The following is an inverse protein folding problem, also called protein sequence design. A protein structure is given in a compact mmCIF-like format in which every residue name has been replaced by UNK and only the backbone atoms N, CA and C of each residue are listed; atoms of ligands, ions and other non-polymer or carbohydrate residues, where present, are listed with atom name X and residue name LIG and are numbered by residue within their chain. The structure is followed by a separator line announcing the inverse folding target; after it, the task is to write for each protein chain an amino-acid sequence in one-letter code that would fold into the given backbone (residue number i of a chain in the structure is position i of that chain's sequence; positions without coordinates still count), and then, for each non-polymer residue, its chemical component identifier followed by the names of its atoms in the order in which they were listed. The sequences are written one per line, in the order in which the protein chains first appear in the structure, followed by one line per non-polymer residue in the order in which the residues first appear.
data_IF_612895884272
#
_entry.id   IF_612895884272
#
_cell.length_a   1.000
_cell.length_b   1.000
_cell.length_c   1.000
_cell.angle_alpha   90.00
_cell.angle_beta   90.00
_cell.angle_gamma   90.00
#
_symmetry.space_group_name_H-M   'P 1'
#
loop_
_entity.id
_entity.type
_entity.pdbx_description
1 polymer ?
#
# COMPACT_ATOMS: atom_id res chain seq x y z
N UNK A 1 -3.81 -12.69 30.44
CA UNK A 1 -3.00 -13.65 30.12
C UNK A 1 -3.89 -14.67 30.46
N UNK A 2 -4.67 -15.13 31.11
CA UNK A 2 -5.32 -16.51 31.02
C UNK A 2 -6.06 -16.98 30.15
N UNK A 3 -6.47 -15.73 29.52
CA UNK A 3 -7.38 -16.01 28.67
C UNK A 3 -6.38 -16.37 27.13
N UNK A 4 -5.33 -15.71 26.66
CA UNK A 4 -4.52 -16.22 25.79
C UNK A 4 -3.90 -17.46 25.66
N UNK A 5 -3.64 -17.96 27.13
CA UNK A 5 -3.35 -19.26 27.18
C UNK A 5 -4.05 -20.16 26.67
N UNK A 6 -5.41 -19.82 26.86
CA UNK A 6 -6.46 -20.45 26.76
C UNK A 6 -6.97 -20.86 25.13
N UNK A 7 -6.74 -19.67 24.29
CA UNK A 7 -6.82 -19.66 23.01
C UNK A 7 -5.69 -20.46 22.49
N UNK A 8 -4.35 -20.45 22.84
CA UNK A 8 -3.85 -21.08 22.28
C UNK A 8 -3.51 -22.58 22.83
N UNK A 9 -4.15 -22.90 24.35
CA UNK A 9 -4.79 -24.34 24.28
C UNK A 9 -5.86 -25.19 23.27
N UNK A 10 -6.67 -24.36 23.10
CA UNK A 10 -7.88 -24.50 22.46
C UNK A 10 -7.62 -24.50 20.68
N UNK A 11 -6.36 -23.55 20.30
CA UNK A 11 -5.83 -24.30 19.01
C UNK A 11 -5.03 -25.55 19.05
N UNK A 12 -4.13 -25.97 19.76
CA UNK A 12 -3.22 -27.36 19.85
C UNK A 12 -4.03 -28.15 20.20
N UNK A 13 -5.40 -27.76 21.24
CA UNK A 13 -6.60 -28.88 21.23
C UNK A 13 -7.13 -29.58 20.01
N UNK A 14 -7.08 -28.39 18.70
CA UNK A 14 -8.19 -28.85 17.71
C UNK A 14 -7.36 -29.53 16.70
N UNK A 15 -6.10 -29.42 16.82
CA UNK A 15 -5.01 -30.19 16.31
C UNK A 15 -4.85 -31.81 16.52
N UNK A 16 -5.65 -32.35 17.85
CA UNK A 16 -5.72 -33.61 18.12
C UNK A 16 -7.14 -34.16 17.72
N UNK A 17 -8.08 -33.73 17.67
CA UNK A 17 -9.55 -33.82 17.29
C UNK A 17 -9.28 -34.22 15.51
N UNK A 18 -9.35 -35.78 15.40
CA UNK A 18 -9.65 -36.38 14.46
C UNK A 18 -8.79 -36.91 13.65
N UNK A 19 -7.90 -37.82 13.85
CA UNK A 19 -7.46 -39.06 12.76
C UNK A 19 -8.84 -39.62 12.25
N UNK A 20 -9.76 -39.13 11.71
CA UNK A 20 -10.09 -39.92 10.90
C UNK A 20 -9.22 -39.74 9.48
N UNK A 21 -9.33 -41.46 9.33
CA UNK A 21 -8.74 -41.34 7.74
C UNK A 21 -9.12 -40.98 6.35
N UNK A 22 -8.75 -39.88 6.19
CA UNK A 22 -9.04 -39.43 4.91
C UNK A 22 -7.93 -39.73 4.25
N UNK A 23 -7.67 -41.12 3.56
CA UNK A 23 -6.65 -42.01 2.52
C UNK A 23 -6.38 -40.79 1.25
N UNK A 24 -6.18 -39.46 1.45
CA UNK A 24 -5.42 -38.11 0.95
C UNK A 24 -4.42 -37.87 1.64
N UNK A 25 -3.15 -37.73 0.79
CA UNK A 25 -1.75 -37.12 1.49
C UNK A 25 -1.59 -35.97 1.94
N UNK A 26 -2.52 -35.45 2.74
CA UNK A 26 -2.31 -34.40 3.30
C UNK A 26 -0.61 -34.21 4.61
N UNK A 27 -0.25 -33.03 3.49
CA UNK A 27 1.50 -33.03 3.56
C UNK A 27 1.57 -31.39 4.52
N UNK A 28 2.35 -31.06 5.20
CA UNK A 28 2.29 -30.12 5.80
C UNK A 28 3.98 -29.51 6.38
N UNK A 29 4.41 -28.30 5.51
CA UNK A 29 5.35 -28.25 5.38
C UNK A 29 5.74 -26.59 6.27
N UNK A 30 6.70 -26.56 7.10
CA UNK A 30 6.92 -25.19 7.00
C UNK A 30 8.09 -24.58 6.89
N UNK A 31 8.52 -23.56 6.10
CA UNK A 31 9.48 -22.81 4.72
C UNK A 31 9.46 -21.24 5.43
N UNK A 32 10.66 -21.24 6.04
CA UNK A 32 11.51 -19.89 6.50
C UNK A 32 10.60 -18.72 5.35
N UNK A 33 9.92 -17.96 5.98
CA UNK A 33 9.59 -16.85 4.94
C UNK A 33 8.78 -16.85 3.84
N UNK A 34 8.25 -18.34 3.82
CA UNK A 34 6.94 -18.67 3.01
C UNK A 34 6.16 -19.19 4.51
N UNK A 35 6.11 -19.71 5.44
CA UNK A 35 5.21 -20.03 6.88
C UNK A 35 4.37 -21.57 6.62
N UNK A 36 3.86 -21.49 7.36
CA UNK A 36 3.37 -23.19 7.39
C UNK A 36 2.24 -23.47 6.22
N UNK A 37 2.68 -24.16 5.21
CA UNK A 37 1.83 -24.76 4.25
C UNK A 37 0.98 -26.01 4.81
N UNK A 38 -0.17 -25.96 4.11
CA UNK A 38 -1.03 -27.27 4.96
C UNK A 38 -1.41 -27.83 3.40
N UNK A 39 -1.41 -28.57 2.71
CA UNK A 39 -2.08 -29.03 1.47
C UNK A 39 -3.12 -30.31 2.07
N UNK A 40 -4.40 -30.26 1.36
CA UNK A 40 -5.08 -31.58 1.37
C UNK A 40 -5.39 -31.82 -0.03
N UNK A 41 -5.27 -32.63 0.18
CA UNK A 41 -4.59 -33.86 -1.36
C UNK A 41 -4.59 -32.68 -2.60
N UNK A 42 -4.66 -32.89 -3.72
CA UNK A 42 -4.16 -32.06 -4.74
C UNK A 42 -5.57 -30.61 -5.09
N UNK A 43 -6.25 -30.45 -4.22
CA UNK A 43 -7.35 -29.71 -4.51
C UNK A 43 -7.00 -28.61 -3.94
N UNK A 44 -6.46 -28.33 -2.96
CA UNK A 44 -6.39 -27.29 -1.91
C UNK A 44 -5.19 -27.02 -1.01
N UNK A 45 -4.83 -25.83 -0.70
CA UNK A 45 -3.46 -24.87 0.16
C UNK A 45 -4.06 -23.88 0.30
N UNK A 46 -3.58 -24.00 2.26
CA UNK A 46 -3.63 -23.32 3.08
C UNK A 46 -2.48 -22.82 3.54
N UNK A 47 -2.28 -21.66 4.07
CA UNK A 47 -1.05 -21.05 4.09
C UNK A 47 -1.32 -19.57 5.36
N UNK A 48 -0.56 -20.10 6.21
CA UNK A 48 -0.04 -19.31 7.23
C UNK A 48 1.06 -18.68 7.62
N UNK A 49 1.20 -17.43 7.38
CA UNK A 49 2.40 -16.83 7.40
C UNK A 49 2.49 -15.57 8.21
N UNK A 50 3.99 -14.92 8.55
CA UNK A 50 4.12 -13.92 9.41
C UNK A 50 5.01 -13.22 9.36
N UNK A 51 4.98 -11.75 10.17
CA UNK A 51 6.15 -10.58 9.19
C UNK A 51 6.36 -10.45 10.74
N UNK A 52 8.05 -9.83 11.49
CA UNK A 52 7.98 -9.11 12.60
C UNK A 52 9.14 -8.43 12.29
N UNK A 53 8.88 -6.75 12.39
CA UNK A 53 9.48 -5.80 12.32
C UNK A 53 9.95 -4.73 13.96
N UNK A 54 11.23 -5.64 14.18
CA UNK A 54 11.32 -4.53 15.16
C UNK A 54 12.26 -3.47 14.80
N UNK A 55 12.18 -2.33 15.71
CA UNK A 55 12.37 -0.93 15.00
C UNK A 55 12.99 -0.18 16.30
N UNK A 56 14.29 0.35 16.08
CA UNK A 56 14.85 1.67 16.98
C UNK A 56 14.84 3.04 15.86
N UNK A 57 14.08 4.17 16.43
CA UNK A 57 14.57 5.38 16.09
C UNK A 57 14.83 6.16 16.76
N UNK A 58 15.49 7.04 16.06
CA UNK A 58 15.68 8.43 16.51
C UNK A 58 15.43 9.55 15.54
N UNK A 59 14.68 10.48 16.55
CA UNK A 59 14.19 11.76 15.11
C UNK A 59 14.44 12.99 15.99
N UNK A 60 14.84 13.39 15.35
CA UNK A 60 15.27 14.90 15.51
C UNK A 60 14.92 15.84 14.83
N UNK A 61 13.52 16.97 15.89
CA UNK A 61 13.21 18.15 15.06
C UNK A 61 13.13 19.50 16.13
N UNK A 62 14.37 20.39 14.94
CA UNK A 62 14.97 21.37 15.86
C UNK A 62 15.64 21.12 16.75
N UNK A 63 14.97 21.53 18.26
CA UNK A 63 15.83 21.63 19.64
C UNK A 63 15.63 20.09 20.06
N UNK A 64 14.85 19.53 19.30
CA UNK A 64 13.89 17.77 20.36
C UNK A 64 14.41 16.81 19.57
N UNK A 65 14.79 15.92 20.67
CA UNK A 65 15.87 14.56 19.98
C UNK A 65 14.38 13.28 20.52
N UNK A 66 14.02 12.72 20.35
CA UNK A 66 13.17 11.61 20.77
C UNK A 66 13.72 9.89 20.07
N UNK A 67 13.26 8.69 20.95
CA UNK A 67 13.92 7.80 20.81
C UNK A 67 12.52 6.75 21.05
N UNK A 68 12.25 6.09 20.47
CA UNK A 68 11.66 4.92 20.31
C UNK A 68 11.76 3.75 19.70
N UNK A 69 11.33 2.80 20.64
CA UNK A 69 11.75 1.70 20.62
C UNK A 69 9.93 1.04 19.77
N UNK A 70 9.72 0.42 19.05
CA UNK A 70 8.40 0.09 18.36
C UNK A 70 8.64 -1.46 17.08
N UNK A 71 7.55 -2.05 17.47
CA UNK A 71 7.12 -2.62 16.21
C UNK A 71 6.84 -1.92 14.81
N UNK A 72 7.49 -1.64 14.40
CA UNK A 72 7.00 -1.18 12.83
C UNK A 72 6.05 -1.81 12.22
N UNK A 73 6.13 -2.86 11.84
CA UNK A 73 5.20 -4.29 11.12
C UNK A 73 5.02 -5.35 12.09
N UNK A 74 4.03 -5.80 12.21
CA UNK A 74 3.59 -7.04 12.73
C UNK A 74 2.85 -7.89 12.20
N UNK A 75 2.85 -8.71 10.83
CA UNK A 75 1.85 -9.35 10.21
C UNK A 75 1.24 -10.55 10.26
N UNK A 76 0.12 -10.54 10.56
CA UNK A 76 -0.05 -12.07 10.04
C UNK A 76 -1.11 -12.11 9.04
N UNK A 77 -0.93 -13.34 8.30
CA UNK A 77 -1.73 -13.94 7.32
C UNK A 77 -1.87 -15.31 7.11
N UNK A 78 -3.39 -15.20 6.80
CA UNK A 78 -3.82 -16.84 6.41
C UNK A 78 -4.50 -16.38 5.16
N UNK A 79 -3.85 -17.34 4.33
CA UNK A 79 -4.11 -17.58 2.62
C UNK A 79 -4.34 -18.70 2.00
N UNK A 80 -5.16 -18.86 1.07
CA UNK A 80 -4.99 -20.46 0.45
C UNK A 80 -6.03 -20.33 -0.75
N UNK A 81 -5.86 -21.55 -1.97
CA UNK A 81 -6.74 -21.41 -3.23
C UNK A 81 -7.15 -22.88 -3.02
N UNK A 82 -8.42 -23.01 -3.72
CA UNK A 82 -8.92 -24.51 -4.39
C UNK A 82 -8.83 -24.36 -5.90
N UNK A 83 -8.14 -25.65 -6.25
CA UNK A 83 -8.05 -26.49 -7.28
C UNK A 83 -9.73 -26.51 -8.37
N UNK A 84 -9.60 -26.45 -9.49
CA UNK A 84 -8.43 -25.97 -10.27
C UNK A 84 -7.35 -24.07 -10.14
N UNK A 85 -7.22 -23.91 -9.23
CA UNK A 85 -6.62 -22.46 -8.94
C UNK A 85 -7.63 -21.68 -9.59
N UNK A 86 -8.91 -21.48 -9.67
CA UNK A 86 -9.69 -20.66 -9.69
C UNK A 86 -10.37 -19.77 -8.53
N UNK A 87 -10.51 -20.15 -7.35
CA UNK A 87 -10.76 -19.29 -6.37
C UNK A 87 -9.35 -19.70 -5.18
N UNK A 88 -9.03 -18.34 -4.69
CA UNK A 88 -7.94 -17.79 -4.09
C UNK A 88 -8.53 -16.43 -3.04
N UNK A 89 -8.26 -16.39 -1.56
CA UNK A 89 -8.34 -15.64 -0.69
C UNK A 89 -7.09 -15.39 -0.06
N UNK A 90 -7.14 -14.54 0.69
CA UNK A 90 -6.35 -13.50 1.58
C UNK A 90 -6.91 -12.85 2.64
N UNK A 91 -6.21 -12.92 3.88
CA UNK A 91 -6.57 -12.19 5.13
C UNK A 91 -5.16 -11.76 5.57
N UNK A 92 -4.94 -10.77 5.85
CA UNK A 92 -3.77 -9.73 6.21
C UNK A 92 -4.27 -8.67 7.33
N UNK A 93 -3.35 -8.94 8.18
CA UNK A 93 -3.50 -8.06 9.76
C UNK A 93 -2.17 -8.03 9.91
N UNK A 94 -1.82 -6.34 10.11
CA UNK A 94 -0.81 -5.67 10.71
C UNK A 94 -1.28 -5.41 12.43
N UNK A 95 -0.86 -6.37 13.42
CA UNK A 95 -0.87 -6.14 14.48
C UNK A 95 -0.19 -4.60 15.14
N UNK A 96 0.62 -3.79 14.80
CA UNK A 96 1.39 -2.29 15.07
C UNK A 96 0.09 -1.29 14.63
N UNK A 97 -0.67 -2.16 14.41
CA UNK A 97 -2.17 -0.83 13.55
C UNK A 97 -3.30 -0.79 14.76
N UNK A 98 -4.07 0.35 15.33
CA UNK A 98 -5.08 0.54 16.07
C UNK A 98 -6.32 -0.34 15.53
N UNK A 99 -6.60 -0.30 13.99
CA UNK A 99 -7.23 -1.33 13.10
C UNK A 99 -6.15 -2.30 12.33
N UNK A 100 -6.58 -3.42 12.81
CA UNK A 100 -5.04 -4.24 12.09
C UNK A 100 -5.47 -4.88 10.60
N UNK A 101 -6.56 -4.65 10.32
CA UNK A 101 -7.27 -5.96 9.02
C UNK A 101 -7.20 -5.08 7.95
N UNK A 102 -5.62 -5.23 7.00
CA UNK A 102 -5.29 -4.83 6.02
C UNK A 102 -6.12 -5.28 5.07
N UNK A 103 -5.78 -6.42 4.59
CA UNK A 103 -6.82 -7.24 3.45
C UNK A 103 -7.55 -8.53 4.03
N UNK A 104 -8.90 -8.83 3.12
CA UNK A 104 -10.09 -9.17 3.40
C UNK A 104 -10.68 -9.56 2.22
N UNK A 105 -10.18 -10.52 1.05
CA UNK A 105 -10.67 -11.09 -0.02
C UNK A 105 -10.73 -12.26 -0.55
N UNK A 106 -11.63 -12.44 -1.82
CA UNK A 106 -11.75 -13.35 -2.30
C UNK A 106 -11.95 -13.13 -3.84
N UNK A 107 -10.59 -14.14 -4.65
CA UNK A 107 -10.65 -13.90 -5.89
C UNK A 107 -10.82 -15.42 -6.89
N UNK A 108 -11.46 -15.17 -8.12
CA UNK A 108 -11.50 -15.68 -8.79
C UNK A 108 -10.92 -15.89 -10.30
N UNK A 109 -9.90 -16.90 -10.57
CA UNK A 109 -9.30 -16.69 -12.01
C UNK A 109 -10.63 -17.76 -12.86
N UNK A 110 -10.91 -16.17 -13.81
CA UNK A 110 -11.82 -16.97 -15.37
C UNK A 110 -10.50 -18.09 -15.48
N UNK A 111 -9.80 -17.45 -16.15
CA UNK A 111 -8.76 -18.18 -16.90
C UNK A 111 -7.21 -17.77 -16.64
N UNK A 112 -6.23 -17.97 -17.22
CA UNK A 112 -4.67 -17.82 -16.52
C UNK A 112 -4.29 -15.91 -17.41
N UNK A 113 -5.48 -15.28 -17.63
CA UNK A 113 -5.61 -14.08 -17.91
C UNK A 113 -6.24 -12.88 -17.36
N UNK A 114 -7.52 -13.44 -16.92
CA UNK A 114 -8.77 -12.94 -16.50
C UNK A 114 -8.69 -13.26 -14.57
N UNK A 115 -8.28 -12.06 -13.69
CA UNK A 115 -8.96 -12.42 -12.43
C UNK A 115 -9.54 -11.58 -12.13
N UNK A 116 -11.16 -11.85 -10.95
CA UNK A 116 -11.51 -10.88 -10.58
C UNK A 116 -11.74 -11.17 -9.13
N UNK A 117 -11.61 -9.89 -8.54
CA UNK A 117 -11.52 -10.10 -7.28
C UNK A 117 -12.54 -9.05 -6.16
N UNK A 118 -13.01 -9.64 -4.77
CA UNK A 118 -13.68 -8.99 -3.87
C UNK A 118 -13.44 -9.12 -2.79
N UNK A 119 -13.73 -7.66 -1.92
CA UNK A 119 -13.34 -7.46 -0.97
C UNK A 119 -12.01 -6.64 -0.41
N UNK A 120 -11.61 -6.23 0.39
CA UNK A 120 -11.00 -5.15 0.93
C UNK A 120 -9.18 -5.90 0.29
N UNK A 121 -8.58 -4.73 -0.22
CA UNK A 121 -7.16 -5.06 -0.96
C UNK A 121 -6.32 -3.78 -0.92
N UNK A 122 -4.89 -4.19 -1.47
CA UNK A 122 -4.20 -3.03 -1.71
C UNK A 122 -4.22 -2.98 -3.62
N UNK A 123 -4.95 -1.75 -3.97
CA UNK A 123 -5.64 -1.31 -4.65
C UNK A 123 -3.98 -0.81 -6.03
N UNK A 124 -4.58 -1.55 -7.27
CA UNK A 124 -3.77 -0.88 -8.57
C UNK A 124 -3.97 0.56 -8.44
N UNK A 125 -4.49 1.27 -8.35
CA UNK A 125 -4.83 2.87 -8.88
C UNK A 125 -4.44 3.42 -8.10
N UNK A 126 -3.24 3.58 -7.37
CA UNK A 126 -2.08 4.30 -6.73
C UNK A 126 -0.72 4.17 -7.79
N UNK A 127 0.12 5.02 -6.96
CA UNK A 127 1.56 4.95 -6.99
C UNK A 127 2.22 3.56 -6.83
N UNK A 128 2.93 3.60 -7.97
CA UNK A 128 3.32 2.03 -7.81
C UNK A 128 4.39 1.61 -6.51
N UNK A 129 4.87 2.49 -5.74
CA UNK A 129 5.40 2.00 -4.76
C UNK A 129 4.30 1.87 -3.48
N UNK A 130 2.74 1.77 -3.67
CA UNK A 130 1.49 1.84 -2.43
C UNK A 130 1.28 0.38 -3.17
N UNK A 131 1.84 -0.26 -4.64
CA UNK A 131 1.45 -1.63 -4.63
C UNK A 131 1.93 -2.52 -4.44
N UNK A 132 3.11 -2.24 -3.39
CA UNK A 132 3.84 -2.87 -2.62
C UNK A 132 3.43 -2.68 -0.93
N UNK A 133 3.41 -3.99 -1.09
CA UNK A 133 3.70 -4.37 1.04
C UNK A 133 4.93 -3.38 1.48
N UNK A 134 5.44 -2.84 2.97
CA UNK A 134 5.96 -1.95 3.17
C UNK A 134 7.43 -2.94 3.84
N UNK A 135 7.24 -3.98 3.98
CA UNK A 135 8.23 -4.91 3.95
C UNK A 135 8.81 -5.22 2.80
N UNK A 136 8.31 -5.08 1.18
CA UNK A 136 9.31 -5.04 0.28
C UNK A 136 9.54 -3.75 -0.71
N UNK A 137 9.59 -2.82 0.33
CA UNK A 137 10.07 -1.54 0.19
C UNK A 137 11.63 -1.33 0.10
N UNK A 138 12.32 -0.43 -0.75
CA UNK A 138 13.74 -0.20 -0.68
C UNK A 138 14.39 0.03 1.09
N UNK A 139 13.27 1.54 1.23
CA UNK A 139 13.39 2.13 2.83
C UNK A 139 12.03 1.39 3.74
N UNK A 140 12.48 2.04 4.98
CA UNK A 140 12.04 1.54 6.11
C UNK A 140 10.41 2.24 6.16
N UNK A 141 10.84 3.74 5.54
CA UNK A 141 8.88 4.59 5.39
C UNK A 141 9.03 4.37 3.96
N UNK A 142 7.73 4.76 3.86
CA UNK A 142 6.93 5.29 2.42
C UNK A 142 7.54 6.34 1.94
N UNK A 143 7.33 7.03 0.81
CA UNK A 143 8.27 7.90 0.12
C UNK A 143 7.18 9.30 0.92
N UNK A 144 7.47 10.63 0.74
CA UNK A 144 6.74 11.84 1.10
C UNK A 144 5.27 11.40 -0.10
N UNK A 145 5.77 11.44 -0.70
CA UNK A 145 4.52 11.23 -2.16
C UNK A 145 3.69 10.36 -2.10
N UNK A 146 3.93 9.19 -1.35
CA UNK A 146 2.81 7.87 -1.35
C UNK A 146 2.73 8.89 -0.11
N UNK A 147 3.17 8.96 0.45
CA UNK A 147 2.48 9.49 2.22
C UNK A 147 1.39 10.52 1.99
N UNK A 148 1.42 11.75 1.33
CA UNK A 148 0.77 12.82 0.59
C UNK A 148 -0.64 12.38 0.02
N UNK A 149 -0.64 11.61 -0.68
CA UNK A 149 -1.92 11.48 -1.46
C UNK A 149 -2.25 10.14 -1.64
N UNK A 150 -1.94 9.15 -0.17
CA UNK A 150 -2.23 7.72 -0.31
C UNK A 150 -1.95 7.43 1.31
N UNK A 151 -2.91 6.78 2.16
CA UNK A 151 -2.20 6.74 3.50
C UNK A 151 -2.01 5.13 3.84
N UNK A 152 -2.92 4.56 2.37
CA UNK A 152 -3.25 2.94 3.33
C UNK A 152 -3.03 2.26 1.92
N UNK A 153 -3.42 3.00 0.88
CA UNK A 153 -3.33 2.47 -1.09
C UNK A 153 -4.39 1.28 -0.61
N UNK A 154 -5.82 1.17 -0.15
CA UNK A 154 -6.49 -0.09 0.27
C UNK A 154 -7.92 0.52 0.62
N UNK A 155 -8.67 -0.32 -0.53
CA UNK A 155 -10.14 0.08 -0.64
C UNK A 155 -11.21 -1.28 -0.57
N UNK A 156 -12.06 -1.40 -0.44
CA UNK A 156 -12.98 -2.91 -0.71
C UNK A 156 -14.39 -2.12 -1.51
N UNK A 157 -14.06 -3.44 -2.58
CA UNK A 157 -14.72 -3.15 -3.90
C UNK A 157 -14.87 -4.38 -4.95
N UNK A 158 -14.76 -4.02 -5.87
CA UNK A 158 -14.57 -5.22 -6.72
C UNK A 158 -13.52 -4.60 -7.73
N UNK A 159 -13.00 -5.80 -8.60
CA UNK A 159 -11.39 -5.41 -8.91
C UNK A 159 -11.59 -6.69 -10.14
N UNK A 160 -10.94 -6.14 -11.01
CA UNK A 160 -10.69 -7.28 -12.17
C UNK A 160 -9.07 -6.99 -12.64
N UNK A 161 -8.42 -7.82 -12.60
CA UNK A 161 -6.85 -7.65 -13.13
C UNK A 161 -6.84 -8.20 -14.43
N UNK A 162 -6.03 -7.95 -15.62
CA UNK A 162 -6.14 -9.03 -16.98
C UNK A 162 -4.44 -8.76 -17.69
N UNK A 163 -4.30 -10.00 -17.92
CA UNK A 163 -3.08 -10.04 -18.20
C UNK A 163 -2.72 -10.92 -19.68
N UNK A 164 -1.69 -9.87 -20.52
CA UNK A 164 -1.78 -10.28 -22.18
C UNK A 164 -0.34 -10.07 -22.68
N UNK A 165 0.13 -10.71 -22.94
CA UNK A 165 1.78 -11.26 -23.73
C UNK A 165 1.88 -11.44 -24.98
N UNK A 166 2.63 -10.80 -25.65
CA UNK A 166 3.01 -10.44 -26.91
C UNK A 166 4.25 -10.81 -26.81
N UNK A 167 4.72 -11.77 -27.00
CA UNK A 167 6.08 -12.04 -27.05
C UNK A 167 6.72 -11.76 -25.98
N UNK A 168 8.37 -10.54 -25.92
CA UNK A 168 8.38 -10.20 -25.08
C UNK A 168 8.23 -9.24 -24.00
N UNK A 169 6.72 -8.86 -24.92
CA UNK A 169 6.06 -7.52 -24.33
C UNK A 169 4.60 -8.18 -23.52
N UNK A 170 4.86 -7.21 -22.11
CA UNK A 170 3.36 -7.61 -21.75
C UNK A 170 2.74 -6.40 -21.52
N UNK A 171 1.28 -6.24 -21.30
CA UNK A 171 0.60 -5.29 -21.07
C UNK A 171 -0.66 -6.10 -19.88
N UNK A 172 -0.45 -4.91 -18.50
CA UNK A 172 -1.73 -5.53 -17.75
C UNK A 172 -2.52 -4.74 -17.23
N UNK A 173 -3.39 -4.40 -17.91
CA UNK A 173 -5.16 -3.58 -17.13
C UNK A 173 -5.49 -4.24 -16.15
N UNK A 174 -5.57 -3.06 -15.11
CA UNK A 174 -6.42 -3.31 -13.82
C UNK A 174 -7.44 -2.02 -14.27
N UNK A 175 -8.43 -2.30 -13.52
CA UNK A 175 -9.89 -1.68 -13.33
C UNK A 175 -10.76 -2.37 -11.95
N UNK A 176 -11.14 -0.82 -11.12
CA UNK A 176 -11.75 -1.43 -9.72
C UNK A 176 -12.74 -0.13 -9.63
N UNK A 177 -14.10 -0.93 -8.82
CA UNK A 177 -15.24 0.11 -8.38
C UNK A 177 -14.83 -0.46 -6.95
N UNK A 178 -14.58 0.98 -5.94
CA UNK A 178 -14.68 0.75 -4.57
C UNK A 178 -15.67 1.84 -4.09
N UNK A 179 -15.53 1.06 -2.34
CA UNK A 179 -16.69 2.20 -1.64
C UNK A 179 -15.62 3.60 -1.69
N UNK A 180 -14.38 3.83 -1.78
CA UNK A 180 -13.85 5.38 -1.79
C UNK A 180 -13.31 5.25 -0.31
N UNK A 181 -14.01 4.53 0.38
CA UNK A 181 -13.83 4.52 2.08
C UNK A 181 -12.71 4.58 2.57
N UNK A 182 -12.09 3.95 2.06
CA UNK A 182 -10.43 3.15 2.18
C UNK A 182 -10.57 1.66 3.03
N UNK A 183 -9.84 2.02 3.93
CA UNK A 183 -9.68 0.32 4.41
C UNK A 183 -11.01 0.23 5.67
N UNK A 184 -11.69 -0.58 6.19
CA UNK A 184 -12.16 -0.63 7.36
C UNK A 184 -13.83 -0.91 6.87
N UNK A 185 -14.20 -1.04 5.58
CA UNK A 185 -15.60 -0.85 5.40
C UNK A 185 -16.35 -1.66 5.60
N UNK A 186 -16.70 -2.02 6.46
CA UNK A 186 -17.23 -3.63 7.02
C UNK A 186 -18.66 -3.36 7.64
N UNK A 187 -19.47 -2.32 7.09
CA UNK A 187 -21.18 -2.03 7.61
C UNK A 187 -21.05 -0.46 8.87
N UNK A 188 -22.30 -0.49 8.67
CA UNK A 188 -22.20 0.96 8.94
C UNK A 188 -22.20 1.11 10.92
N UNK A 189 -21.81 0.03 11.51
CA UNK A 189 -21.44 0.27 12.89
C UNK A 189 -19.77 -0.13 13.12
N UNK A 190 -19.06 -0.16 11.95
CA UNK A 190 -17.58 -0.21 12.39
C UNK A 190 -16.74 1.28 11.84
N UNK A 191 -17.30 1.95 11.01
CA UNK A 191 -16.88 3.03 10.32
C UNK A 191 -17.57 4.19 9.79
N UNK A 192 -17.41 5.27 9.99
CA UNK A 192 -17.94 6.17 8.99
C UNK A 192 -19.06 5.87 8.40
N UNK A 193 -20.09 6.76 8.31
CA UNK A 193 -20.92 7.16 7.07
C UNK A 193 -20.63 6.87 5.98
N UNK A 194 -21.03 6.23 4.64
CA UNK A 194 -20.41 6.73 3.75
C UNK A 194 -21.36 8.01 2.92
N UNK A 195 -20.89 9.31 3.08
CA UNK A 195 -21.68 10.49 2.53
C UNK A 195 -21.50 10.66 1.10
N UNK A 196 -20.39 9.65 0.48
CA UNK A 196 -20.10 9.80 -0.96
C UNK A 196 -20.81 8.88 -2.17
N UNK A 197 -20.35 8.68 -2.78
CA UNK A 197 -20.46 7.96 -4.21
C UNK A 197 -19.44 6.69 -4.05
N UNK A 198 -18.83 6.20 -5.58
CA UNK A 198 -18.03 5.30 -5.52
C UNK A 198 -17.13 5.75 -6.18
N UNK A 199 -15.85 4.98 -5.83
CA UNK A 199 -14.27 5.53 -6.44
C UNK A 199 -14.11 4.62 -7.36
N UNK A 200 -13.62 5.24 -8.37
CA UNK A 200 -13.56 4.10 -9.68
C UNK A 200 -12.17 4.69 -9.87
N UNK A 201 -11.19 3.41 -10.27
CA UNK A 201 -10.18 3.71 -10.82
C UNK A 201 -9.45 2.70 -11.60
N UNK A 202 -8.91 2.73 -13.22
CA UNK A 202 -7.77 2.01 -13.73
C UNK A 202 -6.29 2.53 -13.37
N UNK A 203 -5.33 1.40 -13.80
CA UNK A 203 -3.85 1.28 -14.22
C UNK A 203 -3.62 0.24 -15.47
N UNK A 204 -3.06 0.66 -15.81
CA UNK A 204 -1.96 0.14 -17.10
C UNK A 204 -0.59 0.05 -16.68
N UNK A 205 -0.40 -1.06 -16.63
CA UNK A 205 1.27 -1.19 -16.53
C UNK A 205 1.88 -2.42 -17.75
N UNK A 206 2.61 -1.58 -18.35
CA UNK A 206 3.41 -2.03 -19.75
C UNK A 206 5.12 -2.39 -19.42
N UNK A 207 5.31 -3.82 -19.84
CA UNK A 207 6.65 -4.33 -19.53
C UNK A 207 7.42 -4.59 -21.30
N UNK A 208 7.95 -3.64 -21.84
CA UNK A 208 8.34 -3.84 -23.21
C UNK A 208 9.73 -4.76 -23.19
N UNK A 209 9.81 -5.31 -22.22
CA UNK A 209 11.33 -6.52 -21.87
C UNK A 209 11.02 -7.51 -20.91
N UNK A 210 9.72 -8.03 -21.14
CA UNK A 210 8.97 -9.18 -20.46
C UNK A 210 8.89 -8.64 -18.72
N UNK A 211 8.28 -9.48 -18.66
CA UNK A 211 8.39 -9.51 -16.60
C UNK A 211 9.91 -9.63 -15.83
N UNK A 212 9.21 -8.95 -15.08
CA UNK A 212 10.80 -9.23 -13.81
C UNK A 212 10.70 -10.80 -13.43
N UNK A 213 11.81 -11.16 -12.97
CA UNK A 213 12.13 -12.74 -12.58
C UNK A 213 10.68 -13.21 -11.26
N UNK A 214 11.07 -14.25 -11.30
CA UNK A 214 9.94 -15.01 -10.47
C UNK A 214 10.78 -14.21 -8.78
N UNK A 215 9.59 -13.79 -8.05
CA UNK A 215 9.86 -13.21 -6.62
C UNK A 215 10.52 -11.80 -6.85
N UNK A 216 11.06 -11.47 -7.61
CA UNK A 216 11.79 -9.74 -8.03
C UNK A 216 10.65 -9.28 -8.12
N UNK A 217 9.43 -9.65 -9.13
CA UNK A 217 8.21 -8.76 -9.27
C UNK A 217 7.47 -8.51 -7.75
N UNK A 218 7.85 -8.81 -6.61
CA UNK A 218 7.46 -8.67 -5.48
C UNK A 218 7.76 -7.49 -4.74
N UNK A 219 9.15 -7.18 -5.18
CA UNK A 219 9.96 -6.14 -4.59
C UNK A 219 10.20 -4.87 -5.37
N UNK A 220 10.37 -3.82 -4.76
CA UNK A 220 11.03 -2.55 -5.31
C UNK A 220 12.56 -2.95 -5.93
N UNK A 221 13.31 -3.40 -5.24
CA UNK A 221 15.19 -3.92 -5.02
C UNK A 221 15.17 -4.78 -5.94
N UNK A 222 16.25 -4.46 -7.05
CA UNK A 222 16.46 -5.88 -7.57
C UNK A 222 17.55 -7.13 -6.88
N UNK A 223 16.45 -7.49 -6.08
CA UNK A 223 17.05 -8.71 -5.40
C UNK A 223 17.92 -9.99 -5.91
N UNK A 224 16.85 -10.46 -7.26
CA UNK A 224 17.38 -11.37 -8.05
C UNK A 224 18.41 -11.55 -9.01
N UNK A 225 18.88 -9.67 -8.89
CA UNK A 225 19.71 -9.32 -9.95
C UNK A 225 19.78 -10.02 -11.81
N UNK A 226 18.34 -9.12 -12.12
CA UNK A 226 18.05 -9.36 -13.26
C UNK A 226 19.16 -9.59 -14.28
N UNK A 227 19.30 -10.51 -14.86
CA UNK A 227 20.36 -10.81 -15.82
C UNK A 227 20.45 -9.78 -17.18
N UNK A 228 19.26 -9.75 -17.66
CA UNK A 228 18.68 -8.55 -18.81
C UNK A 228 18.05 -7.16 -18.05
N UNK A 229 17.84 -6.06 -18.66
CA UNK A 229 17.22 -4.81 -18.31
C UNK A 229 15.56 -5.26 -18.53
N UNK A 230 15.27 -5.19 -17.10
CA UNK A 230 13.85 -5.52 -16.91
C UNK A 230 13.13 -4.08 -16.80
N UNK A 231 11.71 -3.46 -17.30
CA UNK A 231 10.83 -2.09 -17.08
C UNK A 231 9.62 -2.70 -16.86
N UNK A 232 9.35 -1.75 -15.98
CA UNK A 232 7.31 -1.66 -16.11
C UNK A 232 7.73 0.14 -15.96
N UNK A 233 6.44 0.36 -17.23
CA UNK A 233 6.04 1.60 -17.08
C UNK A 233 4.73 1.54 -16.88
N UNK A 234 3.92 1.95 -16.19
CA UNK A 234 2.56 2.41 -15.45
C UNK A 234 1.78 3.19 -15.48
N UNK A 235 0.82 3.51 -15.34
CA UNK A 235 -0.14 4.90 -15.53
C UNK A 235 -1.20 4.33 -15.07
N UNK A 236 -2.25 5.21 -13.80
CA UNK A 236 -3.00 5.04 -13.11
C UNK A 236 -3.85 6.25 -12.69
N UNK A 237 -5.76 6.04 -12.94
CA UNK A 237 -6.04 7.38 -12.27
C UNK A 237 -7.25 6.89 -11.71
N UNK A 238 -7.31 7.73 -10.65
CA UNK A 238 -8.84 7.59 -9.76
C UNK A 238 -9.84 8.45 -9.76
N UNK A 239 -10.89 8.49 -9.24
CA UNK A 239 -11.98 9.61 -9.70
C UNK A 239 -12.84 8.98 -8.45
N UNK A 240 -13.10 9.49 -7.09
CA UNK A 240 -13.98 9.43 -6.31
C UNK A 240 -15.12 10.85 -5.84
N UNK A 241 -16.32 9.44 -5.88
CA UNK A 241 -17.24 10.84 -6.10
C UNK A 241 -17.74 10.67 -4.91
N UNK A 242 -17.29 12.55 -4.56
CA UNK A 242 -17.93 12.47 -3.51
C UNK A 242 -17.20 12.30 -2.13
N UNK A 243 -15.57 12.75 -2.06
CA UNK A 243 -14.92 12.45 -0.86
C UNK A 243 -14.92 13.74 0.13
N UNK A 244 -15.09 13.42 1.76
CA UNK A 244 -14.69 13.97 2.68
C UNK A 244 -13.99 13.07 3.46
N UNK A 245 -12.63 12.61 3.03
CA UNK A 245 -11.22 13.03 4.03
C UNK A 245 -10.31 13.22 2.90
N UNK A 246 -9.32 13.59 3.90
CA UNK A 246 -8.38 14.65 3.09
C UNK A 246 -7.53 13.90 1.73
N UNK A 247 -7.30 12.63 1.79
CA UNK A 247 -6.49 11.94 0.67
C UNK A 247 -7.73 10.89 -0.01
N UNK A 248 -9.02 11.46 -0.11
CA UNK A 248 -10.13 10.31 -0.12
C UNK A 248 -9.86 8.96 -0.21
N UNK A 249 -9.54 8.61 1.61
CA UNK A 249 -9.54 7.00 1.69
C UNK A 249 -10.69 6.91 2.77
N UNK A 250 -11.39 7.37 3.24
CA UNK A 250 -12.20 7.38 4.02
C UNK A 250 -13.54 8.74 3.77
N UNK A 251 -14.09 8.63 4.66
CA UNK A 251 -15.87 9.48 4.98
C UNK A 251 -15.75 10.10 6.56
N UNK A 252 -16.57 11.41 6.54
CA UNK A 252 -16.66 11.74 7.81
C UNK A 252 -15.90 12.75 8.50
N UNK A 253 -14.75 13.16 7.92
CA UNK A 253 -13.89 13.61 8.56
C UNK A 253 -14.30 15.51 8.37
N UNK A 254 -14.75 15.65 7.41
CA UNK A 254 -15.86 17.11 6.79
C UNK A 254 -16.74 17.13 6.34
N UNK A 255 -17.80 18.22 6.47
CA UNK A 255 -18.75 18.26 5.82
C UNK A 255 -18.69 19.84 4.91
N UNK A 256 -19.28 19.64 3.64
CA UNK A 256 -19.92 21.03 2.66
C UNK A 256 -21.01 20.30 2.85
N UNK A 257 -21.73 21.48 2.15
CA UNK A 257 -23.02 22.00 2.09
C UNK A 257 -23.17 22.45 0.94
N UNK A 258 -24.80 22.02 0.43
CA UNK A 258 -25.23 22.82 -0.78
C UNK A 258 -26.19 24.02 -0.48
N UNK A 259 -26.85 25.02 -1.33
CA UNK A 259 -27.90 25.93 -0.57
C UNK A 259 -28.83 25.47 0.04
N UNK A 260 -29.41 24.47 0.17
CA UNK A 260 -30.45 23.48 0.72
C UNK A 260 -30.01 23.36 2.03
N UNK A 261 -28.83 23.40 2.29
CA UNK A 261 -27.93 22.69 3.93
C UNK A 261 -27.84 21.36 3.89
N UNK A 262 -28.29 20.61 2.63
CA UNK A 262 -27.44 19.27 2.28
C UNK A 262 -26.16 19.09 2.35
N UNK A 263 -25.85 18.11 2.83
CA UNK A 263 -24.23 17.88 2.38
C UNK A 263 -24.04 17.33 0.93
N UNK A 264 -22.78 18.02 0.98
CA UNK A 264 -22.89 18.07 -0.99
C UNK A 264 -21.10 18.53 -0.83
N UNK A 265 -20.52 17.38 -1.37
CA UNK A 265 -18.92 16.51 -1.50
C UNK A 265 -18.23 16.95 -2.64
N UNK A 266 -17.41 17.05 -2.58
CA UNK A 266 -16.45 17.69 -3.68
C UNK A 266 -15.94 16.26 -4.21
N UNK A 267 -16.10 16.26 -5.58
CA UNK A 267 -15.26 14.96 -6.80
C UNK A 267 -13.51 14.89 -6.09
N UNK A 268 -12.99 14.00 -6.16
CA UNK A 268 -11.25 13.89 -5.87
C UNK A 268 -11.13 13.13 -6.86
N UNK A 269 -10.23 13.42 -7.41
CA UNK A 269 -9.14 12.97 -8.98
C UNK A 269 -7.72 12.98 -8.60
N UNK A 270 -7.35 11.89 -9.02
CA UNK A 270 -5.88 11.79 -9.11
C UNK A 270 -5.27 10.74 -9.85
N UNK A 271 -4.23 11.65 -10.48
CA UNK A 271 -3.23 10.58 -11.58
C UNK A 271 -2.37 10.20 -11.00
N UNK A 272 -1.56 8.99 -11.70
CA UNK A 272 -0.23 8.64 -11.12
C UNK A 272 0.52 8.16 -12.37
N UNK A 273 2.03 8.16 -12.73
CA UNK A 273 2.88 7.93 -13.87
C UNK A 273 4.17 7.55 -12.67
N UNK A 274 4.35 6.48 -13.30
CA UNK A 274 5.71 5.49 -12.60
C UNK A 274 6.04 4.69 -13.64
N UNK A 275 7.30 4.43 -13.31
CA UNK A 275 8.52 3.90 -13.94
C UNK A 275 9.36 3.06 -12.91
N UNK A 276 9.54 1.52 -12.90
CA UNK A 276 10.71 0.60 -12.39
C UNK A 276 11.30 0.07 -13.10
N UNK A 277 12.48 0.21 -12.99
CA UNK A 277 13.98 -0.41 -13.59
C UNK A 277 14.63 -1.33 -12.80
N UNK A 278 15.16 -2.65 -13.08
CA UNK A 278 15.81 -3.50 -12.62
C UNK A 278 17.21 -4.01 -13.69
N UNK A 279 18.14 -4.28 -13.21
CA UNK A 279 19.36 -4.60 -13.87
C UNK A 279 20.46 -4.70 -13.14
N UNK A 280 20.82 -6.27 -13.04
CA UNK A 280 22.23 -6.45 -12.24
C UNK A 280 22.52 -5.76 -10.90
N UNK A 281 21.43 -5.93 -10.17
CA UNK A 281 20.99 -5.36 -9.00
C UNK A 281 21.00 -3.90 -8.95
N UNK A 282 20.97 -3.05 -9.96
CA UNK A 282 20.62 -1.77 -9.83
C UNK A 282 19.05 -1.64 -10.03
N UNK A 283 18.36 -0.69 -9.14
CA UNK A 283 17.37 -0.48 -9.43
C UNK A 283 16.72 0.85 -9.23
N UNK A 284 16.03 1.34 -10.20
CA UNK A 284 15.53 3.08 -10.61
C UNK A 284 14.03 2.62 -9.90
N UNK A 285 13.27 3.51 -9.41
CA UNK A 285 12.02 3.82 -9.61
C UNK A 285 11.62 5.50 -9.47
N UNK A 286 11.05 5.80 -10.60
CA UNK A 286 10.44 7.17 -10.52
C UNK A 286 8.60 7.05 -10.69
N UNK A 287 8.43 8.19 -9.76
CA UNK A 287 7.03 8.34 -9.69
C UNK A 287 6.53 9.46 -9.86
N UNK A 288 5.09 10.08 -10.63
CA UNK A 288 4.48 11.21 -10.45
C UNK A 288 3.42 10.98 -9.89
N UNK A 289 2.73 11.92 -9.11
CA UNK A 289 1.82 11.74 -8.56
C UNK A 289 0.61 13.52 -8.86
N UNK A 290 -0.94 13.85 -9.36
CA UNK A 290 -1.46 14.88 -9.33
C UNK A 290 -2.77 14.87 -8.72
N UNK A 291 -3.17 15.62 -7.98
CA UNK A 291 -4.60 15.20 -7.44
C UNK A 291 -5.32 17.06 -7.89
N UNK A 292 -6.30 16.51 -7.83
CA UNK A 292 -7.01 17.49 -7.97
C UNK A 292 -8.72 17.33 -7.32
N UNK A 293 -9.67 18.57 -7.15
CA UNK A 293 -11.12 18.29 -6.88
C UNK A 293 -11.98 19.02 -8.13
N UNK A 294 -13.24 18.53 -7.84
CA UNK A 294 -13.69 18.99 -9.02
C UNK A 294 -15.46 19.34 -8.48
N UNK A 295 -16.36 19.71 -9.27
CA UNK A 295 -17.71 19.72 -8.72
C UNK A 295 -18.12 20.48 -7.37
N UNK A 296 -17.29 22.06 -7.37
CA UNK A 296 -17.08 23.11 -6.50
C UNK A 296 -18.42 23.77 -6.48
N UNK A 297 -18.86 23.69 -6.97
CA UNK A 297 -19.94 24.91 -7.96
C UNK A 297 -21.13 24.67 -6.72
N UNK A 298 -21.76 25.86 -5.73
CA UNK A 298 -22.38 26.37 -5.06
C UNK A 298 -22.28 25.39 -3.63
N UNK A 299 -20.85 25.52 -3.26
CA UNK A 299 -20.45 24.64 -2.12
C UNK A 299 -20.59 25.65 -0.78
N UNK A 300 -20.84 25.12 0.34
CA UNK A 300 -20.89 26.28 1.44
C UNK A 300 -20.29 25.19 2.77
N UNK A 301 -19.47 26.31 3.48
CA UNK A 301 -19.07 25.66 4.83
C UNK A 301 -19.49 25.46 5.91
N UNK A 302 -20.67 26.02 5.61
CA UNK A 302 -22.08 25.82 6.53
C UNK A 302 -23.83 25.60 6.05
N UNK A 303 -24.58 24.87 6.80
CA UNK A 303 -25.47 24.30 6.35
C UNK A 303 -27.16 25.47 6.26
N UNK A 304 -26.56 26.87 6.62
CA UNK A 304 -27.45 27.73 6.58
C UNK A 304 -27.15 28.39 4.78
N UNK A 305 -25.87 28.17 4.27
CA UNK A 305 -25.61 28.75 3.17
C UNK A 305 -25.03 30.08 3.10
N UNK A 306 -24.06 30.51 3.97
CA UNK A 306 -23.88 31.81 4.61
C UNK A 306 -22.65 31.98 4.27
N UNK A 307 -21.77 30.78 4.05
CA UNK A 307 -20.39 30.69 3.83
C UNK A 307 -19.96 30.12 2.29
N UNK A 308 -19.91 31.02 1.23
CA UNK A 308 -19.72 30.42 0.08
C UNK A 308 -17.83 29.89 0.03
N UNK A 309 -17.97 28.08 0.03
CA UNK A 309 -16.43 27.77 -0.35
C UNK A 309 -15.82 28.76 -1.55
N UNK A 310 -14.64 28.91 -1.75
CA UNK A 310 -13.77 29.37 -2.92
C UNK A 310 -13.19 28.30 -3.13
N UNK A 311 -12.97 28.28 -4.34
CA UNK A 311 -12.16 27.33 -5.39
C UNK A 311 -10.82 27.37 -4.28
N UNK A 312 -9.98 28.12 -3.83
CA UNK A 312 -8.95 27.71 -3.52
C UNK A 312 -8.85 26.96 -1.85
N UNK A 313 -9.79 27.45 -1.07
CA UNK A 313 -10.31 26.62 0.43
C UNK A 313 -10.53 25.19 0.02
N UNK A 314 -10.36 24.74 -1.07
CA UNK A 314 -11.01 23.35 -1.60
C UNK A 314 -9.43 22.43 -0.58
N UNK A 315 -8.42 23.24 -0.85
CA UNK A 315 -7.23 22.71 -0.45
C UNK A 315 -7.05 22.47 1.47
N UNK A 316 -7.78 23.11 1.72
CA UNK A 316 -8.01 23.00 3.40
C UNK A 316 -8.82 21.81 3.60
N UNK A 317 -9.04 21.07 2.81
CA UNK A 317 -10.18 20.07 3.03
C UNK A 317 -9.40 18.91 2.20
N UNK A 318 -9.07 18.68 1.07
CA UNK A 318 -8.37 17.55 0.39
C UNK A 318 -7.08 18.55 -0.13
N UNK A 319 -6.13 16.59 -0.36
CA UNK A 319 -4.44 16.92 -0.29
C UNK A 319 -4.39 17.39 -2.17
N UNK A 320 -4.62 18.67 -2.53
CA UNK A 320 -4.51 18.83 -3.95
C UNK A 320 -3.34 19.58 -4.34
N UNK A 321 -3.07 18.62 -5.46
CA UNK A 321 -1.49 19.53 -5.96
C UNK A 321 -0.80 18.31 -6.73
N UNK A 322 0.58 18.12 -6.95
CA UNK A 322 1.46 17.46 -7.29
C UNK A 322 2.62 16.77 -6.68
N UNK A 323 3.67 15.86 -7.31
CA UNK A 323 4.77 15.42 -6.36
C UNK A 323 5.52 14.64 -7.41
N UNK A 324 6.86 14.19 -6.97
CA UNK A 324 7.72 13.69 -7.63
C UNK A 324 8.54 12.60 -6.71
N UNK A 325 8.75 11.62 -6.65
CA UNK A 325 9.19 10.51 -6.11
C UNK A 325 10.79 9.74 -7.04
N UNK A 326 11.63 9.61 -6.68
CA UNK A 326 12.56 8.90 -7.35
C UNK A 326 13.68 7.94 -6.29
N UNK A 327 14.06 6.78 -6.45
CA UNK A 327 14.38 5.76 -5.71
C UNK A 327 15.76 5.15 -6.53
N UNK A 328 16.72 5.51 -6.34
CA UNK A 328 17.62 4.44 -6.57
C UNK A 328 18.18 3.45 -5.53
N UNK A 329 18.76 2.18 -6.40
CA UNK A 329 19.15 1.22 -5.30
C UNK A 329 20.39 -0.08 -5.85
N UNK A 330 21.52 -0.15 -5.26
CA UNK A 330 22.02 -0.95 -5.63
C UNK A 330 22.55 -2.41 -4.77
N UNK A 331 22.36 -3.74 -5.06
CA UNK A 331 22.32 -4.64 -4.52
C UNK A 331 23.83 -5.10 -4.85
N UNK A 332 24.91 -5.42 -3.36
CA UNK A 332 26.00 -5.68 -4.08
C UNK A 332 25.81 -7.23 -4.28
N UNK A 333 26.83 -8.19 -4.67
CA UNK A 333 26.65 -9.54 -4.86
C UNK A 333 26.95 -10.93 -3.47
N UNK A 334 27.31 -9.96 -2.16
CA UNK A 334 27.15 -10.04 -1.10
C UNK A 334 26.34 -9.61 -0.42
N UNK A 335 24.72 -9.26 -0.93
CA UNK A 335 23.57 -8.96 -0.15
C UNK A 335 23.67 -7.66 0.53
N UNK A 336 24.79 -7.11 0.26
CA UNK A 336 24.76 -5.22 1.22
C UNK A 336 23.97 -4.62 -0.47
N UNK A 337 23.15 -3.51 0.21
CA UNK A 337 22.17 -2.75 -0.85
C UNK A 337 22.71 -1.21 0.12
N UNK A 338 22.88 -0.71 -1.04
CA UNK A 338 22.64 1.03 -0.85
C UNK A 338 21.56 1.51 -1.64
N UNK A 339 20.51 2.61 -0.88
CA UNK A 339 19.22 2.88 -1.47
C UNK A 339 19.32 4.56 -1.01
N UNK A 340 19.37 5.14 -2.01
CA UNK A 340 18.86 6.59 -2.19
C UNK A 340 17.74 7.05 -2.43
N UNK A 341 17.11 8.28 -2.01
CA UNK A 341 15.60 8.61 -2.62
C UNK A 341 15.58 10.05 -2.47
N UNK A 342 14.77 10.60 -3.04
CA UNK A 342 14.43 11.84 -2.82
C UNK A 342 12.97 11.77 -3.25
N UNK A 343 12.13 12.78 -2.58
CA UNK A 343 10.30 13.10 -2.69
C UNK A 343 10.40 14.54 -3.00
N UNK A 344 9.89 15.01 -4.00
CA UNK A 344 9.15 16.89 -3.12
C UNK A 344 7.57 16.62 -3.94
N UNK A 345 6.75 17.37 -3.10
CA UNK A 345 5.19 17.61 -3.11
C UNK A 345 5.09 19.68 -3.36
N UNK A 346 4.22 19.63 -4.07
CA UNK A 346 3.58 21.20 -3.87
C UNK A 346 2.29 21.27 -4.18
N UNK A 347 2.01 22.10 -3.24
CA UNK A 347 0.10 22.27 -3.36
C UNK A 347 -0.49 22.60 -4.70
N UNK A 348 -1.68 22.58 -5.09
CA UNK A 348 -2.04 22.88 -5.87
C UNK A 348 -2.42 24.73 -5.66
N UNK A 349 -2.54 25.01 -4.73
CA UNK A 349 -2.66 26.59 -4.03
C UNK A 349 -1.60 26.89 -3.68
N UNK A 350 -0.74 27.55 -3.99
CA UNK A 350 0.56 27.65 -3.09
C UNK A 350 0.58 29.21 -2.14
N UNK A 351 -0.41 29.74 -2.37
CA UNK A 351 -0.90 30.99 -1.81
C UNK A 351 -1.61 30.96 -0.55
N UNK A 352 -2.26 29.45 -0.26
CA UNK A 352 -3.09 29.18 1.00
C UNK A 352 -2.35 28.57 1.36
N UNK A 353 -1.78 29.47 2.91
CA UNK A 353 -0.99 28.46 3.90
C UNK A 353 -1.55 27.79 4.67
N UNK A 354 -2.90 27.45 4.52
CA UNK A 354 -3.94 26.25 5.23
C UNK A 354 -3.98 25.38 4.63
N UNK A 355 -3.70 24.90 3.31
CA UNK A 355 -3.28 23.79 2.29
C UNK A 355 -3.44 22.33 3.42
N UNK A 356 -3.86 21.22 2.98
CA UNK A 356 -3.56 20.09 3.87
C UNK A 356 -2.25 19.56 3.60
N UNK A 357 -1.51 19.79 2.10
CA UNK A 357 0.05 20.01 1.70
C UNK A 357 0.43 20.91 1.70
N UNK A 358 1.52 21.25 1.70
CA UNK A 358 2.68 22.27 1.80
C UNK A 358 3.81 21.92 1.01
N UNK A 359 4.25 22.63 0.25
CA UNK A 359 5.81 22.44 -0.57
C UNK A 359 6.86 22.09 0.27
N UNK A 360 6.99 20.63 0.34
CA UNK A 360 7.98 19.69 1.24
C UNK A 360 9.18 18.79 0.08
N UNK A 361 10.25 18.44 0.83
CA UNK A 361 11.21 17.92 0.46
C UNK A 361 11.62 16.55 1.31
N UNK A 362 12.00 15.36 1.09
CA UNK A 362 12.60 14.71 1.79
C UNK A 362 13.78 14.21 0.54
N UNK A 363 15.15 13.51 1.56
CA UNK A 363 15.67 13.09 1.01
C UNK A 363 16.24 12.02 1.85
N UNK A 364 16.29 10.78 1.57
CA UNK A 364 16.06 9.38 2.00
C UNK A 364 18.19 8.67 1.36
N UNK A 365 18.48 8.08 2.91
CA UNK A 365 20.28 7.09 2.70
C UNK A 365 19.54 5.97 3.37
N UNK A 366 19.83 4.49 2.84
CA UNK A 366 19.39 3.44 3.30
C UNK A 366 20.49 2.35 2.90
N UNK A 367 20.85 1.61 3.81
CA UNK A 367 22.42 0.70 3.72
C UNK A 367 21.44 -0.77 4.38
N UNK A 368 21.41 -1.39 3.36
CA UNK A 368 20.45 -2.88 4.17
C UNK A 368 21.90 -4.01 3.79
N UNK A 369 21.28 -4.88 4.98
CA UNK A 369 22.25 -6.29 4.63
C UNK A 369 20.99 -7.09 4.20
N UNK A 370 20.48 -8.61 3.28
CA UNK A 370 19.90 -9.08 2.76
C UNK A 370 20.35 -10.43 3.43
N UNK A 371 20.22 -11.06 4.44
CA UNK A 371 20.33 -12.35 4.82
C UNK A 371 19.89 -13.38 4.68
N UNK A 372 18.57 -13.60 4.18
CA UNK A 372 18.30 -14.80 3.64
C UNK A 372 17.01 -13.89 2.64
N UNK A 373 17.52 -13.59 1.78
CA UNK A 373 16.92 -12.55 0.34
C UNK A 373 15.84 -11.70 1.48
N UNK A 374 14.85 -11.10 0.93
CA UNK A 374 13.72 -10.27 1.90
C UNK A 374 12.94 -11.05 3.39
N UNK A 375 13.53 -12.26 3.53
CA UNK A 375 12.79 -13.31 4.50
C UNK A 375 13.53 -12.42 5.90
N UNK A 376 14.95 -12.46 5.62
CA UNK A 376 15.39 -12.01 7.00
C UNK A 376 16.51 -10.83 6.56
N UNK A 377 16.08 -9.36 6.67
CA UNK A 377 16.87 -8.59 6.36
C UNK A 377 16.75 -7.50 7.89
N UNK A 378 18.33 -6.76 7.68
CA UNK A 378 18.83 -5.62 8.92
C UNK A 378 18.99 -4.70 7.76
N UNK A 379 18.19 -3.51 7.87
CA UNK A 379 18.40 -1.82 7.32
C UNK A 379 18.19 -0.94 8.27
N UNK A 380 19.11 0.15 7.92
CA UNK A 380 19.88 1.31 8.64
C UNK A 380 19.20 2.21 7.50
N UNK A 381 18.52 3.47 8.06
CA UNK A 381 17.98 4.41 6.85
C UNK A 381 18.26 5.91 7.76
N UNK A 382 18.41 6.79 6.70
CA UNK A 382 18.27 8.08 7.41
C UNK A 382 16.97 8.30 6.74
N UNK A 383 16.33 9.75 7.16
CA UNK A 383 15.25 10.61 6.13
C UNK A 383 15.81 11.86 6.58
N UNK A 384 15.49 12.71 5.80
CA UNK A 384 16.03 14.52 5.68
C UNK A 384 14.31 15.09 5.46
N UNK A 385 13.65 15.88 5.88
CA UNK A 385 12.72 16.39 5.83
C UNK A 385 12.95 18.08 6.18
N UNK A 386 12.45 18.45 4.88
CA UNK A 386 12.57 19.87 4.52
C UNK A 386 11.28 20.44 4.15
N UNK A 387 10.53 21.46 5.45
CA UNK A 387 9.43 22.16 4.87
C UNK A 387 9.68 23.52 4.11
N UNK A 388 8.62 24.02 3.63
CA UNK A 388 8.27 25.37 3.15
C UNK A 388 9.20 26.75 3.42
N UNK A 389 9.24 25.93 5.32
CA UNK A 389 9.98 27.54 5.82
C UNK A 389 11.24 27.00 6.33
N UNK A 390 11.84 26.17 5.55
CA UNK A 390 13.47 25.33 5.71
C UNK A 390 13.60 24.83 7.35
N UNK A 391 12.39 24.57 7.62
CA UNK A 391 12.42 24.07 8.90
C UNK A 391 12.86 22.37 8.65
N UNK A 392 13.62 21.76 9.12
CA UNK A 392 14.26 20.40 9.20
C UNK A 392 14.12 19.63 10.46
N UNK A 393 13.61 18.72 10.08
CA UNK A 393 13.56 17.20 10.94
C UNK A 393 14.19 16.32 10.17
N UNK A 394 15.06 15.34 11.29
CA UNK A 394 15.70 14.24 10.19
C UNK A 394 15.09 13.15 11.50
N UNK A 395 15.07 12.08 10.77
CA UNK A 395 14.79 10.39 11.46
C UNK A 395 15.58 9.49 11.09
N UNK A 396 16.75 8.78 12.21
CA UNK A 396 17.60 7.91 11.43
C UNK A 396 16.35 6.51 11.91
N UNK A 397 16.42 5.48 11.19
CA UNK A 397 15.76 4.63 11.88
C UNK A 397 16.71 2.72 11.69
N UNK A 398 16.71 2.36 12.25
CA UNK A 398 17.24 0.63 12.43
C UNK A 398 16.37 -0.23 12.58
N UNK A 399 15.98 -1.33 11.72
CA UNK A 399 14.76 -2.05 11.53
C UNK A 399 15.68 -3.31 11.09
N UNK A 400 15.02 -4.81 12.18
CA UNK A 400 15.58 -5.84 11.51
C UNK A 400 14.02 -6.46 11.15
N UNK A 401 13.97 -7.22 9.95
CA UNK A 401 12.80 -7.82 9.08
C UNK A 401 12.99 -9.42 9.18
N UNK A 402 12.06 -10.13 10.11
CA UNK A 402 11.88 -11.56 9.84
C UNK A 402 10.76 -11.85 9.16
N UNK A 403 10.24 -12.94 7.93
CA UNK A 403 9.19 -13.72 7.67
C UNK A 403 9.70 -14.42 8.37
N UNK A 404 8.25 -15.42 8.15
CA UNK A 404 8.03 -16.45 9.27
C UNK A 404 7.03 -17.26 8.13
#
# INVERSE_FOLDING_TARGET
MKKIVFLIIAVIAIINLSAQEFSNSNSSDFVLGNGLIINSGDDYQFKLSGLIQPNFSVSVDNSNTDYLFNAKHTFFSFSGFAKPERVSFLMLADFSLSSPLLDAWVAYNLNNNINFSFGQKLISGNNRAMTYTQDNLQFNERSLLSRSFSSTGREFGFFLDLNYSFGRFNINPSIGVTSGDGRSSFGTSTRDVDYGGFKYFGRLDFYPFGYFSEGNHLQVCDIKREKELKLVFGIASSYNDGASNNLGEGHGDFFLYNVNGDIQLPDYRQLYIDLLLKFRGFSFLGEYASATASSLEQIYLDPIAFSLLQSTMISEYLSLGSGLNFSLGYIFKNNYAIDLGYSSISPEYEENLNSVISSNEDLRIGISKYILENNLKISLSFNQHLDSNDQSSSIISAVVQLRL
#
